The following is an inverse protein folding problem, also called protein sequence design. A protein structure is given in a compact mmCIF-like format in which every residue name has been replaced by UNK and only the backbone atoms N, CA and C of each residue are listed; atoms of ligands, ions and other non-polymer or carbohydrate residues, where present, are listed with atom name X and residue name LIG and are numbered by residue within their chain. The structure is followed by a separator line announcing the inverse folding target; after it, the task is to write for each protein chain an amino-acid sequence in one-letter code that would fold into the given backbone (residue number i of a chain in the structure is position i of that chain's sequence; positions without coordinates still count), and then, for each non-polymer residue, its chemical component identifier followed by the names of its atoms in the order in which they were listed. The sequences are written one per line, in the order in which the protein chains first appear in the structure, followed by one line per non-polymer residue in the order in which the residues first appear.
data_IF_293401116666
#
_entry.id   IF_293401116666
#
_cell.length_a   1.000
_cell.length_b   1.000
_cell.length_c   1.000
_cell.angle_alpha   90.00
_cell.angle_beta   90.00
_cell.angle_gamma   90.00
#
_symmetry.space_group_name_H-M   'P 1'
#
loop_
_entity.id
_entity.type
_entity.pdbx_description
1 polymer ?
#
# COMPACT_ATOMS: atom_id res chain seq x y z
N UNK A 1 -14.28 9.17 12.02
CA UNK A 1 -13.53 8.63 10.51
C UNK A 1 -13.67 7.24 10.59
N UNK A 2 -13.52 6.85 9.49
CA UNK A 2 -13.10 5.49 9.04
C UNK A 2 -11.95 4.93 9.65
N UNK A 3 -11.47 4.25 10.70
CA UNK A 3 -10.46 3.88 10.98
C UNK A 3 -10.05 2.68 11.84
N UNK A 4 -10.15 1.40 10.33
CA UNK A 4 -10.54 -0.12 10.91
C UNK A 4 -10.49 -0.76 9.10
N UNK A 5 -9.79 -1.48 9.53
CA UNK A 5 -9.48 -2.25 7.89
C UNK A 5 -10.73 -3.73 8.39
N UNK A 6 -11.51 -3.96 7.52
CA UNK A 6 -12.13 -5.61 7.91
C UNK A 6 -12.24 -6.60 6.78
N UNK A 7 -11.60 -7.63 7.28
CA UNK A 7 -11.28 -8.97 6.49
C UNK A 7 -12.57 -9.79 6.48
N UNK A 8 -13.07 -9.32 5.50
CA UNK A 8 -14.61 -10.57 5.27
C UNK A 8 -14.30 -11.94 4.50
N UNK A 9 -14.54 -13.04 4.94
CA UNK A 9 -14.77 -14.26 4.38
C UNK A 9 -15.83 -14.71 3.63
N UNK A 10 -16.62 -14.71 2.56
CA UNK A 10 -17.76 -15.71 2.41
C UNK A 10 -17.77 -17.45 2.49
N UNK A 11 -18.91 -16.85 3.51
CA UNK A 11 -19.71 -18.46 3.95
C UNK A 11 -21.06 -19.15 3.40
N UNK A 12 -20.58 -20.14 2.37
CA UNK A 12 -21.62 -20.82 1.87
C UNK A 12 -22.68 -21.08 2.68
N UNK A 13 -22.59 -21.62 3.68
CA UNK A 13 -23.46 -22.65 4.18
C UNK A 13 -24.49 -21.48 5.00
N UNK A 14 -23.95 -20.30 5.01
CA UNK A 14 -24.75 -19.25 5.54
C UNK A 14 -25.44 -18.03 4.45
N UNK A 15 -24.59 -18.17 2.97
CA UNK A 15 -25.03 -17.39 1.99
C UNK A 15 -24.79 -15.79 1.84
N UNK A 16 -23.25 -15.43 2.97
CA UNK A 16 -23.13 -14.33 4.04
C UNK A 16 -21.29 -14.26 3.86
N UNK A 17 -21.29 -12.97 3.63
CA UNK A 17 -19.71 -12.84 4.38
C UNK A 17 -19.70 -12.34 5.67
N UNK A 18 -18.72 -13.06 6.24
CA UNK A 18 -18.54 -13.39 7.50
C UNK A 18 -17.23 -12.31 8.39
N UNK A 19 -17.28 -11.62 9.60
CA UNK A 19 -16.35 -10.67 9.24
C UNK A 19 -15.00 -12.03 10.01
N UNK A 20 -13.71 -12.09 9.65
CA UNK A 20 -12.27 -12.84 9.84
C UNK A 20 -11.82 -12.09 10.32
N UNK A 21 -11.06 -10.47 9.84
CA UNK A 21 -10.63 -10.03 11.15
C UNK A 21 -10.44 -8.53 10.70
N UNK A 22 -10.33 -7.92 11.90
CA UNK A 22 -10.12 -6.55 12.06
C UNK A 22 -8.86 -6.08 12.35
N UNK A 23 -8.95 -4.95 11.71
CA UNK A 23 -7.59 -4.37 11.81
C UNK A 23 -8.05 -2.74 12.44
N UNK A 24 -7.43 -1.95 13.44
CA UNK A 24 -7.71 -0.69 13.60
C UNK A 24 -6.35 -0.44 12.87
N UNK A 25 -6.58 0.90 12.44
CA UNK A 25 -5.92 2.03 11.37
C UNK A 25 -5.84 3.82 11.89
N UNK A 26 -4.56 4.27 11.99
CA UNK A 26 -4.71 5.23 12.66
C UNK A 26 -5.42 6.53 11.81
N UNK A 27 -5.25 6.34 10.34
CA UNK A 27 -6.04 7.04 9.45
C UNK A 27 -7.11 5.85 8.14
N UNK A 28 -7.63 7.05 8.12
CA UNK A 28 -8.71 5.92 6.82
C UNK A 28 -7.85 5.27 5.77
N UNK A 29 -8.20 4.19 5.14
CA UNK A 29 -7.50 3.33 3.75
C UNK A 29 -8.24 4.23 2.63
N UNK A 30 -6.63 4.29 1.67
CA UNK A 30 -7.05 5.73 0.60
C UNK A 30 -6.81 4.46 -0.59
N UNK A 31 -6.40 3.61 -0.50
CA UNK A 31 -5.84 2.58 -1.36
C UNK A 31 -5.34 0.89 -0.70
N UNK A 32 -5.77 0.30 -1.86
CA UNK A 32 -5.62 -0.90 -1.66
C UNK A 32 -5.34 -1.91 -3.37
N UNK A 33 -4.06 -3.13 -2.84
CA UNK A 33 -3.85 -3.88 -3.97
C UNK A 33 -3.54 -5.09 -3.35
N UNK A 34 -3.89 -6.01 -4.19
CA UNK A 34 -4.02 -7.55 -4.39
C UNK A 34 -2.74 -8.41 -4.36
N UNK A 35 -1.72 -8.79 -3.84
CA UNK A 35 -0.41 -9.61 -4.03
C UNK A 35 -1.00 -10.99 -4.19
N UNK A 36 -0.32 -11.79 -4.79
CA UNK A 36 -0.60 -13.51 -4.76
C UNK A 36 -0.51 -14.01 -2.93
N UNK A 37 -0.29 -13.12 -2.15
CA UNK A 37 -0.31 -13.63 -0.57
C UNK A 37 -0.44 -12.70 0.54
N UNK A 38 -0.41 -11.58 -0.06
CA UNK A 38 -0.49 -10.37 1.10
C UNK A 38 -1.50 -9.56 0.49
N UNK A 39 -2.04 -8.09 1.41
CA UNK A 39 -2.28 -7.08 0.46
C UNK A 39 -1.83 -5.82 1.24
N UNK A 40 -1.28 -5.09 -0.08
CA UNK A 40 -0.86 -3.61 0.57
C UNK A 40 -1.83 -2.41 0.44
N UNK A 41 -1.67 -1.86 1.45
CA UNK A 41 -2.99 -0.70 2.04
C UNK A 41 -1.84 0.33 1.68
N UNK A 42 -2.83 1.48 1.56
CA UNK A 42 -2.22 2.92 1.92
C UNK A 42 -3.39 3.55 2.93
N UNK A 43 -2.70 4.16 4.14
CA UNK A 43 -3.50 4.93 4.82
C UNK A 43 -3.03 6.20 5.43
N UNK A 44 -2.12 6.41 6.26
CA UNK A 44 -1.49 6.79 6.83
C UNK A 44 0.36 7.08 5.98
N UNK A 45 1.13 5.62 6.34
CA UNK A 45 2.12 4.90 5.10
C UNK A 45 1.57 4.47 4.46
N UNK A 46 2.55 3.23 3.66
CA UNK A 46 1.81 1.68 3.12
C UNK A 46 1.97 0.65 4.02
N UNK A 47 1.20 0.17 4.29
CA UNK A 47 1.25 -1.36 5.39
C UNK A 47 1.43 -2.43 4.20
N UNK A 48 1.47 -3.40 4.51
CA UNK A 48 1.28 -4.90 4.22
C UNK A 48 0.81 -5.84 5.14
N UNK A 49 -0.16 -6.57 4.83
CA UNK A 49 -1.15 -7.42 5.39
C UNK A 49 -1.15 -8.99 4.99
N UNK A 50 -0.57 -9.49 5.70
CA UNK A 50 -0.04 -10.93 5.47
C UNK A 50 -1.11 -11.99 5.90
N UNK A 51 -1.88 -12.38 5.09
CA UNK A 51 -2.63 -13.32 4.29
C UNK A 51 -3.29 -14.70 6.13
N UNK A 52 -2.10 -15.14 6.42
CA UNK A 52 -2.28 -16.64 6.59
C UNK A 52 -2.73 -16.18 8.46
N UNK A 53 -2.03 -14.94 8.68
CA UNK A 53 -1.61 -14.35 10.47
C UNK A 53 -2.74 -13.40 10.33
N UNK A 54 -2.73 -12.22 9.10
CA UNK A 54 -3.43 -11.51 8.95
C UNK A 54 -2.51 -10.13 9.79
N UNK A 55 -1.29 -10.11 10.13
CA UNK A 55 0.07 -9.26 10.40
C UNK A 55 0.25 -8.10 9.15
N UNK A 56 -0.12 -7.24 10.51
CA UNK A 56 0.49 -5.59 9.66
C UNK A 56 1.30 -5.26 9.81
N UNK A 57 2.37 -5.25 9.03
CA UNK A 57 4.15 -4.76 8.92
C UNK A 57 3.78 -3.19 8.22
N UNK A 58 4.90 -2.19 7.91
CA UNK A 58 4.88 -1.23 7.22
C UNK A 58 6.06 -1.70 5.81
N UNK A 59 5.28 -1.87 4.96
CA UNK A 59 5.72 -2.31 3.51
C UNK A 59 7.02 -1.74 3.06
N UNK A 60 7.61 -0.14 3.42
CA UNK A 60 8.64 0.48 2.67
C UNK A 60 9.93 -0.23 3.94
N UNK A 61 10.97 -0.61 3.20
CA UNK A 61 12.07 -1.38 4.02
C UNK A 61 12.11 0.41 5.03
N UNK A 62 12.70 0.53 6.36
CA UNK A 62 13.38 1.64 6.83
C UNK A 62 15.29 1.58 7.10
N UNK A 63 15.16 0.33 6.37
CA UNK A 63 16.98 0.25 6.09
C UNK A 63 17.35 1.16 4.95
N UNK A 64 16.34 1.04 3.75
CA UNK A 64 16.72 1.82 2.34
C UNK A 64 17.07 3.39 2.69
N UNK A 65 17.49 3.69 2.93
CA UNK A 65 18.05 4.99 3.14
C UNK A 65 17.41 5.90 2.05
N UNK A 66 17.56 5.23 0.87
CA UNK A 66 17.36 6.61 -0.76
C UNK A 66 15.71 6.22 -0.48
N UNK A 67 14.80 5.97 0.23
CA UNK A 67 13.35 5.86 0.41
C UNK A 67 13.26 7.19 1.60
N UNK A 68 14.01 7.64 2.42
CA UNK A 68 13.78 8.49 3.41
C UNK A 68 12.60 9.47 3.16
N UNK A 69 12.51 10.29 1.80
CA UNK A 69 11.01 10.59 1.60
C UNK A 69 10.22 10.17 1.88
N UNK A 70 10.00 9.10 1.12
CA UNK A 70 8.71 8.01 1.01
C UNK A 70 8.45 7.63 2.72
N UNK A 71 9.09 7.42 3.51
CA UNK A 71 8.95 6.83 4.83
C UNK A 71 8.71 7.97 6.18
N UNK A 72 9.36 9.18 5.63
CA UNK A 72 8.73 10.21 6.51
C UNK A 72 7.76 10.92 5.52
N UNK A 73 7.18 10.73 4.36
CA UNK A 73 5.79 11.30 3.78
C UNK A 73 4.60 11.89 4.80
N UNK A 74 4.51 11.22 5.49
CA UNK A 74 3.45 11.48 6.63
C UNK A 74 3.73 12.96 7.35
N UNK A 75 4.84 13.11 7.23
CA UNK A 75 5.25 13.92 8.64
C UNK A 75 5.37 15.51 7.40
N UNK A 76 5.74 15.35 5.81
CA UNK A 76 5.50 16.28 5.24
C UNK A 76 4.25 16.15 4.63
N UNK A 77 3.21 16.25 4.96
CA UNK A 77 1.68 15.91 4.88
C UNK A 77 1.21 15.31 3.97
N UNK A 78 2.21 14.30 3.33
CA UNK A 78 2.33 13.28 2.00
C UNK A 78 1.87 12.23 2.06
N UNK A 79 0.90 11.76 2.00
CA UNK A 79 -0.22 10.69 2.09
C UNK A 79 -0.23 9.86 0.66
N UNK A 80 -0.63 8.14 0.92
CA UNK A 80 -0.93 7.45 -0.08
C UNK A 80 -2.18 7.84 -0.67
N UNK A 81 -2.10 7.53 -1.85
CA UNK A 81 -3.21 7.90 -3.08
C UNK A 81 -3.28 6.22 -3.98
N UNK A 82 -2.78 5.39 -4.21
CA UNK A 82 -2.74 4.76 -5.44
C UNK A 82 -1.26 4.04 -5.08
N UNK A 83 -1.38 2.60 -5.47
CA UNK A 83 -0.55 1.55 -5.52
C UNK A 83 -0.97 0.80 -7.39
N UNK A 84 0.19 0.91 -8.03
CA UNK A 84 -0.05 0.90 -9.44
C UNK A 84 0.98 -0.25 -9.69
N UNK A 85 0.58 -1.61 -9.91
CA UNK A 85 2.05 -2.49 -10.83
C UNK A 85 2.55 -2.31 -11.96
N UNK A 86 3.69 -1.57 -11.80
CA UNK A 86 4.09 -1.30 -12.98
C UNK A 86 5.31 -2.76 -13.76
N UNK A 87 5.29 -3.31 -13.05
CA UNK A 87 5.92 -4.64 -14.32
C UNK A 87 5.44 -5.91 -13.52
N UNK A 88 4.75 -6.51 -14.08
CA UNK A 88 4.55 -7.96 -13.65
C UNK A 88 5.28 -9.22 -14.14
N UNK A 89 6.22 -9.40 -14.30
CA UNK A 89 7.13 -10.61 -14.76
C UNK A 89 7.33 -11.17 -13.58
N UNK A 90 7.74 -12.54 -13.41
CA UNK A 90 7.25 -13.54 -12.60
C UNK A 90 8.81 -13.36 -11.02
N UNK A 91 9.77 -12.76 -11.98
CA UNK A 91 11.04 -12.37 -11.42
C UNK A 91 10.92 -11.00 -10.91
N UNK A 92 10.86 -10.31 -11.46
CA UNK A 92 10.21 -8.60 -11.23
C UNK A 92 9.21 -7.65 -11.41
N UNK A 93 8.59 -8.03 -10.24
CA UNK A 93 6.87 -7.62 -9.79
C UNK A 93 8.06 -6.19 -9.47
N UNK A 94 7.38 -5.04 -9.72
CA UNK A 94 7.74 -3.50 -9.41
C UNK A 94 6.55 -2.91 -9.54
N UNK A 95 5.86 -2.20 -7.86
CA UNK A 95 4.85 -1.17 -7.94
C UNK A 95 5.68 0.50 -8.02
N UNK A 96 4.55 1.12 -8.63
CA UNK A 96 4.42 2.74 -8.25
C UNK A 96 3.63 2.98 -6.95
N UNK A 97 4.41 3.53 -5.65
CA UNK A 97 3.82 3.82 -4.71
C UNK A 97 3.37 5.53 -5.18
N UNK A 98 2.06 5.94 -5.09
CA UNK A 98 1.60 7.37 -5.22
C UNK A 98 1.68 7.55 -4.07
N UNK A 99 2.20 8.44 -3.73
CA UNK A 99 1.91 9.81 -2.89
C UNK A 99 1.31 11.30 -3.20
N UNK A 100 0.71 11.83 -2.63
CA UNK A 100 -0.16 13.01 -3.09
C UNK A 100 0.92 14.28 -3.75
N UNK A 101 2.50 14.21 -3.59
CA UNK A 101 3.25 14.89 -4.06
C UNK A 101 4.09 14.30 -5.15
N UNK A 102 4.66 13.32 -4.75
CA UNK A 102 5.62 12.14 -5.57
C UNK A 102 5.15 10.62 -5.42
N UNK A 103 5.77 9.91 -6.53
CA UNK A 103 6.25 8.79 -6.84
C UNK A 103 7.60 7.97 -6.72
N UNK A 104 7.55 6.90 -5.51
CA UNK A 104 8.55 6.02 -5.76
C UNK A 104 8.38 4.98 -6.36
N UNK A 105 9.25 4.10 -7.32
CA UNK A 105 9.27 3.07 -7.33
C UNK A 105 9.64 2.05 -6.32
N UNK A 106 9.23 0.44 -6.22
CA UNK A 106 9.61 -0.22 -4.74
C UNK A 106 8.99 -1.78 -5.70
N UNK A 107 10.32 -2.16 -5.47
CA UNK A 107 10.25 -3.98 -5.63
C UNK A 107 9.22 -4.34 -4.47
N UNK A 108 8.90 -5.83 -4.46
CA UNK A 108 7.88 -6.66 -3.77
C UNK A 108 8.15 -6.29 -2.42
N UNK A 109 9.74 -6.07 -2.03
CA UNK A 109 9.85 -6.22 -0.63
C UNK A 109 10.33 -4.80 -0.05
N UNK A 110 9.39 -3.73 -0.79
CA UNK A 110 9.51 -2.30 0.03
C UNK A 110 10.53 -1.45 -0.47
N UNK A 111 11.49 -2.29 -0.97
CA UNK A 111 12.91 -1.69 -1.71
C UNK A 111 12.75 -0.57 -3.00
N UNK A 112 13.85 0.44 -2.81
CA UNK A 112 13.86 1.07 -4.33
C UNK A 112 14.23 0.08 -5.30
N UNK A 113 13.32 0.52 -6.34
CA UNK A 113 13.66 -0.53 -7.59
C UNK A 113 14.28 0.49 -8.73
N UNK A 114 14.14 1.97 -8.68
CA UNK A 114 14.69 3.22 -9.21
C UNK A 114 14.75 3.95 -8.95
N UNK A 115 15.62 4.45 -9.25
CA UNK A 115 16.60 5.77 -8.67
C UNK A 115 15.81 6.94 -8.88
N UNK A 116 14.96 7.56 -9.66
CA UNK A 116 14.23 8.65 -9.74
C UNK A 116 12.51 8.67 -9.03
N UNK A 117 12.51 9.85 -8.67
CA UNK A 117 11.20 10.19 -8.20
C UNK A 117 9.85 10.78 -9.24
N UNK A 118 8.68 10.64 -9.14
CA UNK A 118 7.98 10.98 -10.26
C UNK A 118 7.55 12.24 -9.60
N UNK A 119 7.71 13.44 -9.70
CA UNK A 119 6.97 14.42 -8.82
C UNK A 119 5.95 14.66 -10.34
N UNK A 120 4.53 15.00 -9.38
CA UNK A 120 3.29 15.45 -10.08
C UNK A 120 3.32 17.12 -10.37
N UNK A 121 2.82 17.19 -11.55
CA UNK A 121 3.10 18.20 -12.02
C UNK A 121 1.64 19.33 -11.29
N UNK A 122 0.95 18.64 -10.65
CA UNK A 122 -0.79 19.12 -10.29
C UNK A 122 -0.87 17.94 -9.05
N UNK A 123 -1.70 18.21 -7.91
CA UNK A 123 -2.33 17.06 -7.12
C UNK A 123 -3.31 16.11 -7.68
N UNK A 124 -2.74 14.55 -7.71
CA UNK A 124 -3.48 13.68 -8.47
C UNK A 124 -4.88 13.52 -7.40
N UNK A 125 -5.91 12.94 -7.89
CA UNK A 125 -7.42 12.56 -7.40
C UNK A 125 -7.38 11.51 -7.33
N UNK A 126 -7.05 11.10 -8.72
CA UNK A 126 -6.78 9.11 -8.92
C UNK A 126 -5.88 8.77 -10.12
N UNK A 127 -5.22 7.62 -10.37
CA UNK A 127 -4.25 7.29 -11.18
C UNK A 127 -5.34 6.08 -11.46
N UNK A 128 -4.95 6.10 -13.54
CA UNK A 128 -5.73 4.88 -14.04
C UNK A 128 -4.49 4.21 -13.66
N UNK A 129 -5.07 2.62 -14.32
CA UNK A 129 -4.30 1.36 -14.85
C UNK A 129 -4.89 1.27 -16.38
#
# INVERSE_FOLDING_TARGET
MPNKITILRYNDNLNKYCIRKEIETLEPCSCIHLTSYSIIIGTNKFYEIEMKQFVLEEFLDKNDMSLASAVFAASSHSFPIAIMQVASSMQKEEYLLCFHEFGVFVDTYGRRSRTEEIKWSRLPLSFGT
#
